data_IF_055635879099
#
_entry.id   IF_055635879099
#
_cell.length_a   1.000
_cell.length_b   1.000
_cell.length_c   1.000
_cell.angle_alpha   90.00
_cell.angle_beta   90.00
_cell.angle_gamma   90.00
#
_symmetry.space_group_name_H-M   'P 1'
#
loop_
_entity.id
_entity.type
_entity.pdbx_description
1 polymer ?
#
# COMPACT_ATOMS: atom_id res chain seq x y z
N UNK A 1 0.24 -17.75 6.74
CA UNK A 1 -0.95 -17.82 6.49
C UNK A 1 -1.68 -16.57 5.88
N UNK A 2 -2.08 -15.33 6.59
CA UNK A 2 -2.87 -14.22 6.32
C UNK A 2 -2.08 -13.35 5.35
N UNK A 3 -0.66 -12.99 5.30
CA UNK A 3 0.04 -12.22 4.53
C UNK A 3 0.34 -12.92 3.00
N UNK A 4 0.69 -13.72 2.65
CA UNK A 4 0.33 -14.78 1.18
C UNK A 4 -0.63 -14.69 1.01
N UNK A 5 -1.89 -14.68 1.63
CA UNK A 5 -3.05 -14.62 0.86
C UNK A 5 -3.45 -12.98 0.55
N UNK A 6 -3.11 -12.12 1.17
CA UNK A 6 -3.05 -10.26 1.20
C UNK A 6 -2.19 -10.33 -0.52
N UNK A 7 -0.67 -10.59 -0.28
CA UNK A 7 -0.15 -10.36 -1.54
C UNK A 7 -0.59 -10.96 -2.75
N UNK A 8 -1.17 -11.85 -2.88
CA UNK A 8 -1.87 -13.01 -3.88
C UNK A 8 -3.09 -11.74 -4.73
N UNK A 9 -3.72 -10.87 -3.59
CA UNK A 9 -4.85 -10.63 -3.39
C UNK A 9 -4.53 -9.35 -4.35
N UNK A 10 -3.68 -8.44 -4.22
CA UNK A 10 -2.77 -7.54 -4.42
C UNK A 10 -2.03 -7.66 -5.86
N UNK A 11 -1.93 -8.73 -5.76
CA UNK A 11 -1.35 -9.19 -7.56
C UNK A 11 -2.39 -9.73 -8.05
N UNK A 12 -3.33 -10.23 -8.26
CA UNK A 12 -4.21 -10.38 -8.88
C UNK A 12 -5.04 -9.00 -8.98
N UNK A 13 -5.51 -7.86 -8.16
CA UNK A 13 -6.09 -6.69 -8.76
C UNK A 13 -4.93 -5.70 -9.28
N UNK A 14 -3.81 -6.19 -9.03
CA UNK A 14 -2.94 -5.03 -10.57
C UNK A 14 -2.95 -5.70 -12.08
N UNK A 15 -3.03 -7.13 -11.67
CA UNK A 15 -3.18 -7.75 -13.25
C UNK A 15 -4.05 -7.82 -13.56
N UNK A 16 -5.78 -7.63 -12.82
CA UNK A 16 -6.55 -7.13 -13.74
C UNK A 16 -6.88 -5.83 -13.92
N UNK A 17 -6.20 -4.45 -13.23
CA UNK A 17 -5.91 -3.34 -13.86
C UNK A 17 -5.48 -2.95 -14.60
N UNK A 18 -4.06 -3.48 -15.36
CA UNK A 18 -3.55 -3.71 -15.88
C UNK A 18 -3.88 -3.89 -17.68
N UNK A 19 -5.02 -5.44 -17.03
CA UNK A 19 -5.46 -5.82 -18.67
C UNK A 19 -6.40 -4.61 -19.45
N UNK A 20 -7.16 -4.01 -18.00
CA UNK A 20 -8.18 -3.01 -18.37
C UNK A 20 -7.46 -1.90 -18.73
N UNK A 21 -6.51 -1.65 -18.36
CA UNK A 21 -5.40 -0.11 -18.91
C UNK A 21 -5.44 -0.88 -20.77
N UNK A 22 -5.58 -1.81 -21.39
CA UNK A 22 -5.22 -2.16 -22.20
C UNK A 22 -6.51 -2.22 -22.81
N UNK A 23 -7.49 -2.25 -22.41
CA UNK A 23 -9.09 -2.72 -23.30
C UNK A 23 -8.92 -1.48 -24.30
N UNK A 24 -10.51 -1.65 -25.01
CA UNK A 24 -10.75 -1.03 -26.26
C UNK A 24 -11.40 0.21 -26.03
N UNK A 25 -12.10 0.07 -24.90
CA UNK A 25 -13.42 1.42 -24.38
C UNK A 25 -12.43 2.38 -23.71
N UNK A 26 -12.42 3.51 -24.26
CA UNK A 26 -11.38 4.75 -23.87
C UNK A 26 -11.93 4.77 -22.18
N UNK A 27 -13.25 4.65 -22.03
CA UNK A 27 -13.81 4.72 -20.20
C UNK A 27 -13.50 3.89 -20.29
N UNK A 28 -13.37 2.62 -19.77
CA UNK A 28 -12.58 1.39 -19.36
C UNK A 28 -11.18 1.80 -18.99
N UNK A 29 -10.47 1.88 -20.43
CA UNK A 29 -8.79 2.77 -19.89
C UNK A 29 -8.82 3.75 -18.87
N UNK A 30 -9.49 4.73 -18.83
CA UNK A 30 -9.08 5.75 -18.20
C UNK A 30 -9.53 5.41 -16.56
N UNK A 31 -10.74 4.96 -16.35
CA UNK A 31 -11.15 4.46 -15.14
C UNK A 31 -10.27 3.40 -14.41
N UNK A 32 -9.34 2.39 -14.96
CA UNK A 32 -8.41 1.64 -14.84
C UNK A 32 -7.33 2.15 -14.53
N UNK A 33 -6.93 3.14 -15.27
CA UNK A 33 -5.50 4.21 -15.21
C UNK A 33 -6.11 4.66 -13.75
N UNK A 34 -7.54 5.32 -13.29
CA UNK A 34 -7.55 6.32 -12.05
C UNK A 34 -7.47 4.96 -10.53
N UNK A 35 -8.01 3.68 -11.12
CA UNK A 35 -8.12 2.76 -10.21
C UNK A 35 -6.80 2.36 -9.55
N UNK A 36 -5.93 2.42 -10.53
CA UNK A 36 -4.78 1.89 -10.31
C UNK A 36 -4.26 2.90 -9.44
N UNK A 37 -3.86 3.89 -9.60
CA UNK A 37 -3.43 5.23 -9.21
C UNK A 37 -3.73 5.32 -7.75
N UNK A 38 -5.29 5.39 -7.69
CA UNK A 38 -5.78 5.01 -5.87
C UNK A 38 -5.12 4.15 -5.80
N UNK A 39 -5.43 2.79 -6.30
CA UNK A 39 -4.72 1.27 -5.08
C UNK A 39 -3.55 1.88 -4.91
N UNK A 40 -2.39 2.12 -5.98
CA UNK A 40 -1.21 2.28 -5.24
C UNK A 40 -0.91 3.00 -4.43
N UNK A 41 -1.77 4.54 -3.90
CA UNK A 41 -1.88 5.15 -2.99
C UNK A 41 -2.21 4.88 -1.48
N UNK A 42 -3.45 4.10 -2.02
CA UNK A 42 -3.84 3.45 -0.97
C UNK A 42 -2.92 2.39 -0.17
N UNK A 43 -1.87 1.64 -0.89
CA UNK A 43 -1.19 0.43 -0.22
C UNK A 43 0.39 1.42 0.92
N UNK A 44 0.70 2.42 -0.42
CA UNK A 44 1.50 3.37 0.23
C UNK A 44 1.35 4.08 1.52
N UNK A 45 -0.04 4.20 1.77
CA UNK A 45 -0.70 5.09 3.23
C UNK A 45 -0.71 3.92 4.03
N UNK A 46 -1.13 2.44 3.41
CA UNK A 46 -1.24 1.56 4.45
C UNK A 46 0.29 1.11 4.86
N UNK A 47 1.27 0.83 4.70
CA UNK A 47 2.02 0.83 5.16
C UNK A 47 2.76 2.18 5.84
N UNK A 48 3.12 3.22 5.05
CA UNK A 48 3.04 4.71 6.18
C UNK A 48 2.11 4.54 7.48
N UNK A 49 1.07 4.52 7.88
CA UNK A 49 0.27 4.00 9.17
C UNK A 49 0.72 2.66 10.13
N UNK A 50 1.19 1.86 9.44
CA UNK A 50 1.59 0.74 10.27
C UNK A 50 2.98 2.01 10.62
N UNK A 51 3.72 2.25 9.73
CA UNK A 51 5.32 2.40 10.80
C UNK A 51 4.98 3.61 11.48
N UNK A 52 4.06 4.45 11.39
CA UNK A 52 4.02 5.31 12.06
C UNK A 52 2.92 5.27 13.48
N UNK A 53 2.26 4.02 13.56
CA UNK A 53 1.92 2.92 14.62
C UNK A 53 2.84 2.25 15.19
N UNK A 54 4.03 1.73 14.78
CA UNK A 54 4.81 1.14 15.67
C UNK A 54 5.79 2.18 15.97
N UNK A 55 5.89 3.02 15.57
CA UNK A 55 7.12 4.06 15.96
C UNK A 55 6.67 4.69 16.90
N UNK A 56 4.86 5.24 17.24
CA UNK A 56 4.26 5.58 18.40
C UNK A 56 4.46 4.99 19.86
N UNK A 57 4.49 3.31 19.22
CA UNK A 57 4.22 2.23 20.26
C UNK A 57 6.09 2.35 21.02
N UNK A 58 7.05 2.50 20.35
CA UNK A 58 8.01 2.01 20.30
C UNK A 58 8.28 3.52 21.40
N UNK A 59 8.05 4.97 21.20
CA UNK A 59 8.28 6.14 21.55
C UNK A 59 7.53 6.07 23.36
N UNK A 60 6.36 5.66 22.80
CA UNK A 60 5.39 5.38 24.11
C UNK A 60 6.17 4.59 25.38
N UNK A 61 6.68 3.18 24.85
CA UNK A 61 7.12 2.50 25.94
C UNK A 61 8.83 2.66 26.13
N UNK A 62 9.24 3.28 24.92
CA UNK A 62 10.82 4.06 25.32
C UNK A 62 11.00 5.31 25.33
N UNK A 63 10.87 5.82 26.48
CA UNK A 63 10.66 7.53 26.18
C UNK A 63 12.07 8.30 26.31
N UNK A 64 12.46 7.25 26.26
CA UNK A 64 14.52 7.91 26.05
C UNK A 64 15.11 7.12 25.07
N UNK A 65 14.64 6.37 24.17
CA UNK A 65 14.62 6.68 22.96
C UNK A 65 14.29 7.08 21.83
N UNK A 66 15.50 8.51 21.50
CA UNK A 66 14.99 9.49 20.97
C UNK A 66 16.58 9.08 20.01
N UNK A 67 16.16 9.65 18.46
CA UNK A 67 17.12 9.56 17.13
C UNK A 67 18.21 8.97 17.48
N UNK A 68 19.00 9.32 18.13
CA UNK A 68 20.41 9.27 18.45
C UNK A 68 20.76 7.47 18.57
N UNK A 69 19.36 6.70 19.48
CA UNK A 69 19.62 5.70 19.68
C UNK A 69 19.93 4.27 18.50
N UNK A 70 19.55 4.63 17.28
CA UNK A 70 19.80 4.33 15.93
C UNK A 70 21.25 4.61 15.44
N UNK A 71 21.93 4.36 16.05
CA UNK A 71 23.70 4.02 15.49
C UNK A 71 23.80 2.93 15.17
#
# INVERSE_FOLDING_TARGET
>A
GNNENYFKLIKASVETLFTKCDENDYNVRLTAEESLNKFVQNLKEAVLTRIRVELYRIIKHNPNVGPNALK
#
